data_IF_946893596573
#
_entry.id   IF_946893596573
#
_cell.length_a   1.000
_cell.length_b   1.000
_cell.length_c   1.000
_cell.angle_alpha   90.00
_cell.angle_beta   90.00
_cell.angle_gamma   90.00
#
_symmetry.space_group_name_H-M   'P 1'
#
loop_
_entity.id
_entity.type
_entity.pdbx_description
1 polymer ?
#
# COMPACT_ATOMS: atom_id res chain seq x y z
N UNK A 1 -12.76 19.74 52.69
CA UNK A 1 -11.58 19.62 52.02
C UNK A 1 -12.63 19.52 50.54
N UNK A 2 -11.86 20.44 49.59
CA UNK A 2 -12.72 20.72 47.91
C UNK A 2 -11.74 20.33 47.41
N UNK A 3 -11.46 19.03 46.70
CA UNK A 3 -10.26 18.51 45.72
C UNK A 3 -10.59 19.66 44.75
N UNK A 4 -10.05 20.60 44.13
CA UNK A 4 -9.44 21.30 43.32
C UNK A 4 -9.44 20.32 41.67
N UNK A 5 -9.82 19.87 41.09
CA UNK A 5 -9.64 19.19 39.49
C UNK A 5 -9.35 20.14 38.58
N UNK A 6 -7.76 20.27 38.58
CA UNK A 6 -6.66 20.73 36.71
C UNK A 6 -8.01 20.38 35.81
N UNK A 7 -8.40 21.33 35.28
CA UNK A 7 -8.84 20.93 33.70
C UNK A 7 -7.77 20.76 32.93
N UNK A 8 -6.82 21.27 33.62
CA UNK A 8 -5.91 22.03 32.58
C UNK A 8 -4.74 20.20 32.09
N UNK A 9 -4.96 19.70 32.84
CA UNK A 9 -4.56 17.95 33.25
C UNK A 9 -4.76 17.46 31.99
N UNK A 10 -6.08 17.01 31.67
CA UNK A 10 -6.77 16.12 31.09
C UNK A 10 -6.73 16.82 30.00
N UNK A 11 -6.29 17.67 29.04
CA UNK A 11 -6.85 18.77 28.08
C UNK A 11 -5.03 18.26 27.56
N UNK A 12 -4.28 18.94 27.96
CA UNK A 12 -2.41 18.68 27.90
C UNK A 12 -2.66 17.06 27.83
N UNK A 13 -3.18 16.16 28.65
CA UNK A 13 -2.53 14.90 28.13
C UNK A 13 -3.08 13.86 26.81
N UNK A 14 -4.51 14.67 26.94
CA UNK A 14 -4.98 14.67 25.03
C UNK A 14 -4.17 15.16 24.10
N UNK A 15 -4.04 16.16 24.22
CA UNK A 15 -2.98 16.98 23.42
C UNK A 15 -1.72 15.69 22.65
N UNK A 16 -0.89 15.54 24.33
CA UNK A 16 -0.13 14.72 23.92
C UNK A 16 0.06 13.71 23.44
N UNK A 17 -0.91 12.32 23.68
CA UNK A 17 -1.64 11.58 23.16
C UNK A 17 -1.89 11.83 21.81
N UNK A 18 -2.89 12.45 21.36
CA UNK A 18 -2.62 12.61 19.54
C UNK A 18 -1.23 12.92 19.44
N UNK A 19 -0.22 13.74 19.76
CA UNK A 19 0.87 14.29 18.95
C UNK A 19 1.80 12.65 19.45
N UNK A 20 1.39 12.11 20.07
CA UNK A 20 2.59 10.93 20.46
C UNK A 20 2.13 9.75 19.22
N UNK A 21 0.52 9.61 19.02
CA UNK A 21 0.15 8.69 17.97
C UNK A 21 0.16 9.27 16.48
N UNK A 22 0.23 10.43 16.43
CA UNK A 22 0.99 11.08 15.10
C UNK A 22 2.55 10.60 15.35
N UNK A 23 3.10 10.84 15.93
CA UNK A 23 5.03 10.40 16.10
C UNK A 23 4.77 8.87 15.32
N UNK A 24 4.51 7.74 15.83
CA UNK A 24 4.17 6.56 15.48
C UNK A 24 4.07 6.09 14.23
N UNK A 25 3.57 6.97 13.50
CA UNK A 25 2.86 6.43 11.91
C UNK A 25 4.35 7.10 11.04
N UNK A 26 5.04 9.01 11.53
CA UNK A 26 6.22 8.81 11.24
C UNK A 26 7.27 8.50 10.80
N UNK A 27 7.50 7.62 12.30
CA UNK A 27 8.41 6.32 12.39
C UNK A 27 8.47 5.03 12.02
N UNK A 28 7.22 4.69 11.04
CA UNK A 28 7.26 3.39 10.73
C UNK A 28 6.96 3.90 8.99
N UNK A 29 6.84 4.85 8.36
CA UNK A 29 6.49 5.35 7.25
C UNK A 29 7.33 4.21 6.02
N UNK A 30 8.52 4.11 6.55
CA UNK A 30 9.10 3.51 5.57
C UNK A 30 8.65 1.74 5.84
N UNK A 31 8.39 1.35 7.15
CA UNK A 31 8.30 -0.18 7.53
C UNK A 31 6.71 -0.35 6.80
N UNK A 32 5.88 0.50 6.43
CA UNK A 32 4.46 0.10 6.60
C UNK A 32 4.41 0.59 4.82
N UNK A 33 5.36 1.40 4.19
CA UNK A 33 5.66 1.05 2.61
C UNK A 33 6.24 0.26 2.24
N UNK A 34 7.30 -0.55 2.67
CA UNK A 34 7.49 -1.93 2.39
C UNK A 34 6.60 -3.29 2.60
N UNK A 35 5.76 -2.59 3.86
CA UNK A 35 4.77 -4.10 3.76
C UNK A 35 3.47 -3.64 2.46
N UNK A 36 3.59 -2.52 2.23
CA UNK A 36 2.54 -2.53 1.10
C UNK A 36 3.43 -3.29 -0.58
N UNK A 37 4.51 -2.76 -0.87
CA UNK A 37 4.74 -3.20 -1.60
C UNK A 37 5.22 -4.77 -1.82
N UNK A 38 5.82 -5.34 -0.95
CA UNK A 38 5.89 -6.64 -0.47
C UNK A 38 4.29 -7.66 -0.77
N UNK A 39 3.70 -6.77 -0.57
CA UNK A 39 1.64 -7.46 -0.59
C UNK A 39 1.54 -6.81 -2.17
N UNK A 40 1.73 -6.24 -2.84
CA UNK A 40 1.45 -5.73 -3.95
C UNK A 40 2.32 -7.11 -5.05
N UNK A 41 3.37 -7.35 -4.47
CA UNK A 41 4.46 -8.36 -5.30
C UNK A 41 4.41 -9.32 -5.18
N UNK A 42 3.46 -10.01 -3.66
CA UNK A 42 2.93 -11.59 -3.36
C UNK A 42 1.95 -11.47 -4.59
N UNK A 43 0.82 -10.78 -4.21
CA UNK A 43 -0.23 -10.97 -4.97
C UNK A 43 -0.03 -10.89 -6.24
N UNK A 44 0.76 -9.71 -6.76
CA UNK A 44 1.02 -10.23 -8.37
C UNK A 44 1.68 -11.60 -8.78
N UNK A 45 2.22 -12.19 -8.21
CA UNK A 45 2.77 -13.38 -8.07
C UNK A 45 1.70 -14.86 -8.06
N UNK A 46 1.08 -14.20 -6.82
CA UNK A 46 -0.64 -15.27 -7.22
C UNK A 46 -1.12 -15.21 -8.07
N UNK A 47 -1.36 -13.94 -9.26
CA UNK A 47 -2.37 -13.80 -10.15
C UNK A 47 -1.41 -14.61 -11.47
N UNK A 48 0.01 -14.07 -11.56
CA UNK A 48 0.86 -15.02 -12.61
C UNK A 48 0.73 -16.41 -11.94
N UNK A 49 0.53 -16.81 -11.27
CA UNK A 49 0.20 -18.50 -10.79
C UNK A 49 -1.07 -18.68 -11.63
N UNK A 50 -1.82 -18.40 -11.25
CA UNK A 50 -3.02 -18.57 -11.23
C UNK A 50 -3.11 -18.40 -13.13
N UNK A 51 -2.96 -17.28 -13.54
CA UNK A 51 -2.95 -17.08 -14.85
C UNK A 51 -1.93 -18.49 -15.54
N UNK A 52 -1.13 -18.54 -15.04
CA UNK A 52 -0.20 -19.85 -15.84
C UNK A 52 -0.81 -21.11 -16.19
N UNK A 53 -1.76 -21.26 -14.98
CA UNK A 53 -2.53 -23.02 -14.52
C UNK A 53 -3.75 -22.79 -15.22
N UNK A 54 -4.49 -21.74 -15.68
CA UNK A 54 -5.72 -21.41 -16.17
C UNK A 54 -6.69 -21.46 -15.44
N UNK A 55 -7.03 -20.71 -13.75
CA UNK A 55 -7.43 -20.84 -12.87
C UNK A 55 -8.04 -19.58 -12.84
N UNK A 56 -9.00 -19.65 -12.50
CA UNK A 56 -10.22 -18.51 -12.55
C UNK A 56 -11.01 -18.18 -10.80
N UNK A 57 -11.08 -17.36 -10.48
CA UNK A 57 -11.48 -16.66 -9.16
C UNK A 57 -12.93 -16.01 -9.93
N UNK A 58 -13.90 -16.32 -8.84
CA UNK A 58 -15.05 -16.03 -8.80
C UNK A 58 -14.96 -14.35 -8.28
N UNK A 59 -16.31 -13.75 -8.30
CA UNK A 59 -16.07 -12.34 -8.16
C UNK A 59 -16.31 -12.21 -6.69
N UNK A 60 -17.03 -12.57 -5.87
CA UNK A 60 -16.77 -12.76 -4.40
C UNK A 60 -15.28 -12.64 -3.47
N UNK A 61 -14.72 -13.67 -4.67
CA UNK A 61 -13.32 -14.28 -4.15
C UNK A 61 -12.44 -13.42 -4.35
N UNK A 62 -12.46 -12.31 -5.80
CA UNK A 62 -11.60 -11.19 -6.36
C UNK A 62 -11.51 -9.99 -5.51
N UNK A 63 -12.06 -9.91 -4.01
CA UNK A 63 -11.74 -8.74 -3.44
C UNK A 63 -10.48 -8.79 -2.37
N UNK A 64 -10.14 -10.46 -2.52
CA UNK A 64 -8.78 -10.51 -1.79
C UNK A 64 -7.75 -9.76 -2.81
N UNK A 65 -7.96 -9.61 -4.19
CA UNK A 65 -6.72 -9.49 -4.63
C UNK A 65 -6.74 -6.96 -4.88
N UNK A 66 -8.16 -6.72 -4.87
CA UNK A 66 -8.45 -5.68 -4.56
C UNK A 66 -8.06 -4.75 -3.12
N UNK A 67 -8.46 -5.67 -1.86
CA UNK A 67 -8.03 -5.13 -0.71
C UNK A 67 -6.53 -4.66 -0.33
N UNK A 68 -4.92 -5.18 -1.21
CA UNK A 68 -4.04 -4.11 -0.68
C UNK A 68 -3.90 -2.93 -1.22
N UNK A 69 -4.55 -2.77 -2.31
CA UNK A 69 -4.47 -1.87 -3.20
C UNK A 69 -5.67 -0.75 -2.51
N UNK A 70 -6.34 -0.93 -2.04
CA UNK A 70 -7.55 0.03 -1.35
C UNK A 70 -6.52 0.53 -0.01
N UNK A 71 -6.37 -0.36 0.75
CA UNK A 71 -5.24 -0.12 2.05
C UNK A 71 -4.12 0.66 1.25
N UNK A 72 -3.61 0.35 -0.09
CA UNK A 72 -2.45 1.12 -0.22
C UNK A 72 -2.53 3.11 -0.69
N UNK A 73 -3.92 2.98 -0.84
CA UNK A 73 -4.40 4.60 -1.49
C UNK A 73 -5.00 4.53 -0.11
N UNK A 74 -5.46 4.33 1.24
CA UNK A 74 -5.29 4.79 2.36
C UNK A 74 -4.10 5.32 2.88
N UNK A 75 -3.03 4.66 2.87
CA UNK A 75 -1.46 4.92 3.32
C UNK A 75 -1.16 6.19 2.73
N UNK A 76 -1.28 6.31 1.54
CA UNK A 76 -0.91 7.33 0.38
C UNK A 76 -1.59 8.72 1.18
N UNK A 77 -3.12 8.48 1.34
CA UNK A 77 -3.74 9.44 1.53
C UNK A 77 -4.07 9.83 2.88
N UNK A 78 -3.08 9.12 3.89
CA UNK A 78 -2.61 9.67 5.51
C UNK A 78 -1.13 10.22 5.57
N UNK A 79 -0.41 9.65 4.64
CA UNK A 79 1.34 9.92 4.90
C UNK A 79 1.57 11.70 4.16
N UNK A 80 0.68 11.82 2.61
CA UNK A 80 0.74 12.89 1.83
C UNK A 80 1.33 14.00 2.24
N UNK A 81 0.30 14.25 3.55
CA UNK A 81 0.34 15.69 3.97
C UNK A 81 1.90 15.65 4.94
N UNK A 82 2.88 14.81 5.18
CA UNK A 82 3.94 15.13 5.59
C UNK A 82 4.98 14.34 5.27
N UNK A 83 5.01 13.95 4.16
CA UNK A 83 5.99 13.53 3.00
C UNK A 83 5.70 13.57 1.65
N UNK A 84 5.05 15.19 1.46
CA UNK A 84 4.57 14.87 -0.37
C UNK A 84 6.14 15.21 -0.69
N UNK A 85 7.20 15.48 -0.36
CA UNK A 85 8.48 16.02 -0.81
C UNK A 85 9.43 14.47 -1.25
N UNK A 86 9.18 13.38 -0.76
CA UNK A 86 9.56 12.60 -0.70
C UNK A 86 9.80 11.70 -2.53
N UNK A 87 10.59 11.63 -2.81
CA UNK A 87 10.86 10.93 -4.03
C UNK A 87 9.97 9.38 -4.06
N UNK A 88 10.49 8.80 -3.03
CA UNK A 88 10.11 7.41 -2.62
C UNK A 88 8.08 7.26 -2.90
N UNK A 89 7.82 8.30 -2.17
CA UNK A 89 6.11 8.44 -2.36
C UNK A 89 5.78 8.61 -3.13
N UNK A 90 6.18 9.80 -4.19
CA UNK A 90 5.83 9.57 -5.77
C UNK A 90 5.85 8.34 -6.54
N UNK A 91 6.83 7.79 -6.14
CA UNK A 91 7.39 6.25 -7.01
C UNK A 91 6.17 5.54 -6.61
N UNK A 92 5.85 5.52 -5.18
CA UNK A 92 4.76 4.69 -4.69
C UNK A 92 3.32 4.70 -5.37
N UNK A 93 3.07 6.05 -5.38
CA UNK A 93 1.86 5.98 -6.41
C UNK A 93 1.57 5.03 -7.61
N UNK A 94 2.86 5.22 -8.54
CA UNK A 94 3.11 4.07 -9.70
C UNK A 94 3.22 3.11 -9.45
N UNK A 95 3.69 2.78 -8.44
CA UNK A 95 3.76 0.92 -8.33
C UNK A 95 1.93 0.38 -7.50
N UNK A 96 1.53 1.46 -7.25
CA UNK A 96 0.00 1.49 -6.60
C UNK A 96 -0.76 1.65 -8.39
N UNK A 97 -0.66 2.17 -8.97
CA UNK A 97 -1.28 2.63 -10.08
C UNK A 97 -1.24 1.31 -10.69
N UNK A 98 0.08 0.64 -10.85
CA UNK A 98 0.02 -0.63 -12.16
C UNK A 98 -0.54 -1.71 -11.13
N UNK A 99 -0.78 -1.77 -10.03
CA UNK A 99 -0.96 -3.00 -9.40
C UNK A 99 -2.90 -2.93 -9.45
N UNK A 100 -3.20 -1.13 -9.09
CA UNK A 100 -4.87 -1.36 -9.53
C UNK A 100 -4.70 -1.78 -10.95
N UNK A 101 -4.65 -1.43 -12.37
CA UNK A 101 -4.54 -2.30 -13.50
C UNK A 101 -4.10 -3.48 -13.67
N UNK A 102 -3.37 -4.77 -12.31
CA UNK A 102 -3.35 -5.66 -12.27
C UNK A 102 -4.78 -6.38 -11.96
N UNK A 103 -5.60 -5.59 -10.70
CA UNK A 103 -6.14 -6.27 -9.79
C UNK A 103 -8.09 -5.71 -10.50
N UNK A 104 -8.08 -4.89 -11.32
CA UNK A 104 -9.10 -3.66 -11.81
C UNK A 104 -10.03 -4.79 -12.57
N UNK A 105 -10.00 -6.23 -12.38
CA UNK A 105 -10.90 -6.80 -12.89
C UNK A 105 -10.58 -8.69 -13.10
N UNK A 106 -11.30 -9.13 -12.41
CA UNK A 106 -11.18 -11.12 -12.99
C UNK A 106 -11.16 -11.34 -14.31
N UNK A 107 -11.20 -10.52 -15.14
CA UNK A 107 -11.35 -10.43 -16.61
C UNK A 107 -9.93 -11.09 -17.41
N UNK A 108 -8.57 -10.26 -16.40
CA UNK A 108 -7.84 -10.46 -16.43
C UNK A 108 -6.95 -11.84 -16.61
N UNK A 109 -7.89 -12.82 -15.97
CA UNK A 109 -7.33 -14.16 -16.27
C UNK A 109 -7.74 -14.70 -17.21
N UNK A 110 -8.80 -14.60 -17.78
CA UNK A 110 -9.76 -14.70 -18.59
C UNK A 110 -9.19 -14.86 -20.29
N UNK A 111 -9.04 -15.88 -20.89
CA UNK A 111 -8.83 -16.51 -22.59
C UNK A 111 -7.16 -17.00 -22.75
N UNK A 112 -6.87 -17.30 -23.60
CA UNK A 112 -5.34 -17.82 -24.16
C UNK A 112 -4.37 -17.18 -24.07
N UNK A 113 -4.58 -15.64 -23.79
CA UNK A 113 -3.25 -14.75 -23.25
C UNK A 113 -3.24 -14.18 -22.08
N UNK A 114 -4.17 -14.31 -20.89
CA UNK A 114 -3.95 -14.25 -20.03
C UNK A 114 -2.94 -14.32 -19.08
N UNK A 115 -1.75 -15.21 -19.62
CA UNK A 115 -0.41 -15.72 -18.62
C UNK A 115 0.29 -14.61 -19.23
N UNK A 116 0.41 -13.80 -20.30
CA UNK A 116 0.99 -12.91 -21.05
C UNK A 116 0.80 -11.45 -20.38
N UNK A 117 -0.56 -11.46 -20.52
CA UNK A 117 -1.17 -9.92 -20.55
C UNK A 117 -0.60 -9.79 -18.61
N UNK A 118 -0.58 -11.14 -18.13
CA UNK A 118 -0.81 -10.79 -16.77
C UNK A 118 1.12 -10.69 -15.92
N UNK A 119 1.95 -11.25 -16.86
CA UNK A 119 3.21 -11.31 -17.17
C UNK A 119 3.95 -9.78 -17.56
N UNK A 120 2.78 -9.49 -18.48
CA UNK A 120 3.79 -8.02 -19.01
C UNK A 120 3.56 -6.59 -17.82
N UNK A 121 2.10 -6.57 -17.04
CA UNK A 121 2.31 -5.86 -16.40
C UNK A 121 2.75 -6.44 -15.02
N UNK A 122 2.61 -7.15 -14.98
CA UNK A 122 3.82 -7.66 -13.41
C UNK A 122 5.15 -7.44 -13.39
N UNK A 123 5.77 -7.42 -14.87
CA UNK A 123 7.06 -7.12 -15.37
C UNK A 123 7.36 -5.20 -15.04
N UNK A 124 5.95 -4.52 -15.20
CA UNK A 124 5.90 -3.12 -14.80
C UNK A 124 5.87 -3.06 -13.44
N UNK A 125 5.12 -3.57 -12.92
CA UNK A 125 4.72 -3.59 -11.57
C UNK A 125 6.72 -3.80 -10.74
N UNK A 126 7.20 -4.95 -10.82
CA UNK A 126 8.01 -5.32 -10.55
C UNK A 126 9.45 -4.51 -10.46
N UNK A 127 9.17 -3.61 -11.30
CA UNK A 127 9.97 -2.56 -11.60
C UNK A 127 10.19 -1.40 -10.86
N UNK A 128 8.69 -0.52 -11.17
CA UNK A 128 8.30 0.12 -10.21
C UNK A 128 8.72 0.00 -8.83
N UNK A 129 8.20 -1.00 -8.43
CA UNK A 129 8.82 -1.54 -7.07
C UNK A 129 10.03 -1.71 -6.61
N UNK A 130 11.04 -2.03 -7.54
CA UNK A 130 12.26 -1.76 -7.61
C UNK A 130 12.56 -0.38 -7.14
N UNK A 131 12.69 0.59 -8.61
CA UNK A 131 12.84 1.66 -8.27
C UNK A 131 12.20 2.29 -7.02
N UNK A 132 11.16 1.96 -6.64
CA UNK A 132 10.47 2.28 -5.14
C UNK A 132 11.33 2.33 -3.97
N UNK A 133 11.72 1.07 -3.64
CA UNK A 133 13.00 0.62 -2.59
C UNK A 133 14.02 0.87 -2.93
N UNK A 134 15.09 1.69 -4.21
CA UNK A 134 15.97 1.94 -4.81
C UNK A 134 15.81 3.45 -3.79
N UNK A 135 14.55 4.53 -4.06
CA UNK A 135 14.38 5.57 -3.68
C UNK A 135 14.33 5.67 -2.05
N UNK A 136 13.33 5.02 -1.80
CA UNK A 136 13.12 4.52 -0.02
C UNK A 136 14.46 4.44 0.81
N UNK A 137 15.43 3.62 0.62
CA UNK A 137 17.03 3.03 0.96
C UNK A 137 17.69 4.27 0.84
N UNK A 138 17.11 5.55 -0.41
CA UNK A 138 18.06 6.73 -0.44
C UNK A 138 17.49 8.31 0.89
N UNK A 139 16.22 7.84 1.03
CA UNK A 139 15.55 8.62 1.92
C UNK A 139 16.02 8.55 3.18
N UNK A 140 16.33 6.89 4.14
CA UNK A 140 16.38 6.97 5.41
C UNK A 140 17.85 6.76 5.53
#
# INVERSE_FOLDING_TARGET
>A
MVKKHNPFGVRGLLVLSLLLASSCYLFRYEAVMETHLTLMEQYSTKLQYMADNGLEVSGPDWVEFEYPGERAEEFVRIVSPSFADQESLSAFARSLELYQLLVASPEILRGANAPQKVADLRVALLEAIRVNRELLAREN
#
